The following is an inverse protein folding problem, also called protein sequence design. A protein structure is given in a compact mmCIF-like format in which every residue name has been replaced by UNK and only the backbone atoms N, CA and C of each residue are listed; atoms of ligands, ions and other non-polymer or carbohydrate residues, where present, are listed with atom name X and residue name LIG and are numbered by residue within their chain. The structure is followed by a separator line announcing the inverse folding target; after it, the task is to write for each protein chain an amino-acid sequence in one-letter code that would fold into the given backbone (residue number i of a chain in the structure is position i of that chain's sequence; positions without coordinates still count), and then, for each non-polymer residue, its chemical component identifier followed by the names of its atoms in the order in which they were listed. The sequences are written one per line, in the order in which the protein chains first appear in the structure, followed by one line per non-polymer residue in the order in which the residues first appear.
data_IF_530533864990
#
_entry.id   IF_530533864990
#
_cell.length_a   1.000
_cell.length_b   1.000
_cell.length_c   1.000
_cell.angle_alpha   90.00
_cell.angle_beta   90.00
_cell.angle_gamma   90.00
#
_symmetry.space_group_name_H-M   'P 1'
#
loop_
_entity.id
_entity.type
_entity.pdbx_description
1 polymer ?
#
# COMPACT_ATOMS: atom_id res chain seq x y z
N UNK A 1 23.96 7.40 -6.25
CA UNK A 1 22.58 7.42 -6.84
C UNK A 1 22.20 6.27 -6.99
N UNK A 2 22.85 4.76 -7.57
CA UNK A 2 22.23 3.67 -7.56
C UNK A 2 21.41 2.87 -6.81
N UNK A 3 22.41 3.05 -4.72
CA UNK A 3 21.20 2.50 -4.31
C UNK A 3 20.33 2.96 -3.65
N UNK A 4 20.16 4.32 -4.09
CA UNK A 4 18.25 4.98 -4.02
C UNK A 4 16.87 4.32 -5.01
N UNK A 5 17.70 4.41 -6.40
CA UNK A 5 16.99 3.50 -7.16
C UNK A 5 16.55 1.75 -7.05
N UNK A 6 17.48 0.90 -6.26
CA UNK A 6 17.08 -0.18 -6.14
C UNK A 6 16.70 -0.38 -4.72
N UNK A 7 16.41 0.71 -3.82
CA UNK A 7 15.26 0.85 -2.57
C UNK A 7 13.86 1.33 -3.13
N UNK A 8 14.15 2.40 -3.94
CA UNK A 8 12.86 2.53 -4.55
C UNK A 8 11.88 1.54 -5.29
N UNK A 9 12.31 0.96 -6.17
CA UNK A 9 12.42 -0.14 -6.89
C UNK A 9 11.32 -0.82 -6.00
N UNK A 10 12.38 -2.06 -4.94
CA UNK A 10 12.02 -2.15 -3.90
C UNK A 10 10.29 -2.10 -3.18
N UNK A 11 10.34 -0.83 -3.10
CA UNK A 11 9.35 -0.49 -2.57
C UNK A 11 8.28 -0.24 -3.32
N UNK A 12 8.33 0.09 -4.34
CA UNK A 12 7.07 -0.18 -5.02
C UNK A 12 6.97 -1.73 -5.48
N UNK A 13 7.49 -2.45 -5.45
CA UNK A 13 7.07 -3.84 -5.61
C UNK A 13 6.51 -4.04 -4.50
N UNK A 14 7.17 -4.14 -2.97
CA UNK A 14 6.41 -4.26 -1.88
C UNK A 14 4.98 -3.71 -1.73
N UNK A 15 4.90 -2.29 -2.28
CA UNK A 15 3.46 -1.91 -1.84
C UNK A 15 2.75 -1.64 -3.21
N UNK A 16 2.99 -2.50 -4.29
CA UNK A 16 1.75 -3.11 -5.13
C UNK A 16 1.26 -4.74 -4.70
N UNK A 17 2.44 -5.59 -4.21
CA UNK A 17 2.24 -6.71 -3.29
C UNK A 17 0.98 -6.56 -2.34
N UNK A 18 1.56 -5.12 -1.49
CA UNK A 18 0.57 -4.78 -0.47
C UNK A 18 -0.85 -4.67 -0.47
N UNK A 19 -0.98 -3.58 -2.21
CA UNK A 19 -2.60 -3.45 -2.48
C UNK A 19 -3.13 -4.38 -2.79
N UNK A 20 -2.73 -5.73 -3.48
CA UNK A 20 -3.32 -6.73 -3.65
C UNK A 20 -3.99 -7.48 -3.02
N UNK A 21 -2.92 -7.86 -1.77
CA UNK A 21 -3.35 -8.57 -0.68
C UNK A 21 -4.38 -7.44 0.38
N UNK A 22 -4.36 -6.10 0.66
CA UNK A 22 -4.88 -5.13 1.36
C UNK A 22 -6.61 -5.26 0.72
N UNK A 23 -6.46 -5.79 -0.46
CA UNK A 23 -8.05 -5.41 -1.10
C UNK A 23 -8.76 -6.06 -0.31
N UNK A 24 -8.16 -7.46 -0.70
CA UNK A 24 -9.13 -8.62 0.52
C UNK A 24 -9.37 -8.40 1.63
N UNK A 25 -9.17 -7.06 2.15
CA UNK A 25 -9.30 -7.09 3.96
C UNK A 25 -10.83 -6.94 4.04
N UNK A 26 -11.56 -7.06 4.90
CA UNK A 26 -12.99 -7.05 5.13
C UNK A 26 -13.09 -7.27 6.57
N UNK A 27 -13.56 -7.09 7.73
CA UNK A 27 -13.90 -6.65 8.75
C UNK A 27 -15.55 -6.78 9.03
N UNK A 28 -15.95 -7.91 9.64
CA UNK A 28 -17.39 -8.33 9.86
C UNK A 28 -18.23 -6.93 10.93
N UNK A 29 -17.45 -6.25 11.72
CA UNK A 29 -18.40 -5.03 11.79
C UNK A 29 -17.05 -3.65 11.18
N UNK A 30 -17.47 -2.52 11.18
CA UNK A 30 -17.16 -1.42 10.76
C UNK A 30 -17.39 -0.43 11.45
N UNK A 31 -16.72 0.06 12.30
CA UNK A 31 -17.22 1.35 13.65
C UNK A 31 -16.49 2.38 12.57
N UNK A 32 -15.54 2.16 12.00
CA UNK A 32 -15.10 3.65 10.87
C UNK A 32 -15.90 3.67 9.71
N UNK A 33 -16.70 4.96 9.06
CA UNK A 33 -17.37 4.94 7.81
C UNK A 33 -16.72 4.97 6.58
N UNK A 34 -14.88 4.81 6.52
CA UNK A 34 -13.94 4.45 5.56
C UNK A 34 -14.53 2.83 5.27
N UNK A 35 -14.16 2.19 6.41
CA UNK A 35 -14.23 0.41 6.61
C UNK A 35 -12.74 0.30 6.89
N UNK A 36 -11.96 -1.07 6.72
CA UNK A 36 -11.02 -1.32 7.22
C UNK A 36 -9.63 -1.17 6.07
N UNK A 37 -10.13 -1.01 4.92
CA UNK A 37 -9.23 -0.92 3.65
C UNK A 37 -8.81 -0.07 2.91
N UNK A 38 -9.70 1.42 2.86
CA UNK A 38 -9.40 2.42 2.31
C UNK A 38 -7.79 2.56 3.00
N UNK A 39 -7.56 2.65 4.61
CA UNK A 39 -6.16 2.74 5.02
C UNK A 39 -5.18 2.51 4.91
N UNK A 40 -4.60 1.19 4.93
CA UNK A 40 -3.72 0.72 4.36
C UNK A 40 -3.44 0.47 2.86
N UNK A 41 -4.62 0.00 2.44
CA UNK A 41 -4.29 0.74 0.69
C UNK A 41 -3.99 1.70 0.35
N UNK A 42 -4.61 3.03 0.85
CA UNK A 42 -4.16 4.20 0.41
C UNK A 42 -2.85 4.94 0.98
N UNK A 43 -2.43 4.37 1.88
CA UNK A 43 -1.31 4.70 2.30
C UNK A 43 -0.27 3.85 1.79
N UNK A 44 -0.51 2.43 0.80
CA UNK A 44 0.48 1.74 -0.17
C UNK A 44 0.75 2.22 -1.03
N UNK A 45 -0.20 3.10 -1.91
CA UNK A 45 -1.01 3.67 -2.78
C UNK A 45 -0.10 5.07 -3.46
N UNK A 46 0.19 5.94 -1.79
CA UNK A 46 1.13 6.96 -1.51
C UNK A 46 2.10 6.64 -1.44
N UNK A 47 2.48 5.03 -0.98
CA UNK A 47 4.02 4.90 -1.00
C UNK A 47 4.36 4.45 -2.50
N UNK A 48 3.53 4.00 -2.98
CA UNK A 48 4.01 3.60 -4.65
C UNK A 48 4.65 4.49 -5.29
N UNK A 49 3.70 5.80 -5.04
CA UNK A 49 3.20 7.09 -6.30
C UNK A 49 4.74 7.68 -5.36
N UNK A 50 5.37 7.86 -4.26
CA UNK A 50 6.87 8.54 -4.16
C UNK A 50 7.68 7.60 -4.54
N UNK A 51 7.60 6.69 -5.02
CA UNK A 51 8.70 5.43 -4.91
C UNK A 51 9.22 5.38 -6.39
N UNK A 52 8.70 6.05 -7.50
CA UNK A 52 8.93 6.73 -8.84
C UNK A 52 10.10 7.92 -9.14
#
# INVERSE_FOLDING_TARGET
MSSIRIVAGILLVISLIGIYIGWNIHSDFNYEPLGPRPFPVGTLILIALCSI
#
